data_IF_852972930866
#
_entry.id   IF_852972930866
#
_cell.length_a   1.000
_cell.length_b   1.000
_cell.length_c   1.000
_cell.angle_alpha   90.00
_cell.angle_beta   90.00
_cell.angle_gamma   90.00
#
_symmetry.space_group_name_H-M   'P 1'
#
loop_
_entity.id
_entity.type
_entity.pdbx_description
1 polymer ?
#
# COMPACT_ATOMS: atom_id res chain seq x y z
N UNK A 1 50.70 -23.27 -13.87
CA UNK A 1 49.91 -24.23 -13.10
C UNK A 1 49.20 -22.88 -12.31
N UNK A 2 50.40 -21.75 -11.75
CA UNK A 2 49.94 -20.42 -10.59
C UNK A 2 48.17 -20.44 -10.35
N UNK A 3 47.50 -19.47 -12.20
CA UNK A 3 46.58 -18.65 -11.76
C UNK A 3 45.52 -20.05 -11.97
N UNK A 4 45.70 -21.29 -12.11
CA UNK A 4 45.18 -22.48 -12.14
C UNK A 4 44.50 -22.87 -10.54
N UNK A 5 45.61 -22.83 -9.91
CA UNK A 5 45.41 -23.13 -8.38
C UNK A 5 44.75 -21.77 -7.51
N UNK A 6 45.22 -20.71 -7.61
CA UNK A 6 44.91 -19.46 -7.33
C UNK A 6 43.00 -19.81 -7.47
N UNK A 7 42.54 -20.02 -9.09
CA UNK A 7 41.21 -19.67 -8.99
C UNK A 7 40.70 -21.16 -8.30
N UNK A 8 41.24 -22.53 -8.18
CA UNK A 8 40.97 -23.34 -7.26
C UNK A 8 40.61 -23.21 -5.86
N UNK A 9 41.67 -22.55 -5.24
CA UNK A 9 41.43 -21.73 -3.86
C UNK A 9 40.66 -20.72 -3.79
N UNK A 10 40.36 -19.84 -4.92
CA UNK A 10 38.75 -18.74 -4.65
C UNK A 10 37.47 -19.67 -4.47
N UNK A 11 37.49 -20.75 -5.41
CA UNK A 11 36.04 -21.71 -5.54
C UNK A 11 36.25 -22.41 -3.87
N UNK A 12 37.21 -22.76 -3.71
CA UNK A 12 37.44 -23.36 -2.13
C UNK A 12 36.64 -22.43 -0.98
N UNK A 13 36.98 -21.33 -1.11
CA UNK A 13 36.38 -20.47 -0.19
C UNK A 13 35.37 -19.74 -0.44
N UNK A 14 34.95 -19.50 -1.55
CA UNK A 14 33.41 -19.20 -1.87
C UNK A 14 32.23 -20.72 -1.38
N UNK A 15 32.93 -21.77 -1.94
CA UNK A 15 32.15 -22.81 -1.42
C UNK A 15 31.90 -22.99 0.55
N UNK A 16 32.90 -22.82 1.06
CA UNK A 16 33.22 -23.14 2.17
C UNK A 16 32.18 -21.78 2.51
N UNK A 17 32.33 -20.67 2.75
CA UNK A 17 31.35 -19.29 2.73
C UNK A 17 30.21 -19.69 2.72
N UNK A 18 29.64 -20.53 1.39
CA UNK A 18 28.36 -20.41 1.53
C UNK A 18 27.51 -21.86 2.23
N UNK A 19 28.38 -22.63 2.71
CA UNK A 19 28.45 -23.99 3.50
C UNK A 19 27.67 -23.07 4.47
N UNK A 20 29.18 -22.48 5.13
CA UNK A 20 28.83 -21.68 6.75
C UNK A 20 27.70 -20.59 6.61
N UNK A 21 27.21 -19.98 5.57
CA UNK A 21 26.31 -19.39 5.41
C UNK A 21 24.92 -20.11 5.17
N UNK A 22 24.76 -21.44 5.29
CA UNK A 22 23.53 -22.46 5.09
C UNK A 22 23.66 -23.32 6.39
N UNK A 23 24.70 -22.89 6.93
CA UNK A 23 24.60 -23.54 8.42
C UNK A 23 24.17 -22.65 9.42
N UNK A 24 24.58 -21.38 9.01
CA UNK A 24 24.17 -20.04 10.30
C UNK A 24 22.33 -20.08 9.65
N UNK A 25 21.99 -19.64 8.42
CA UNK A 25 20.67 -20.37 8.10
C UNK A 25 20.04 -21.01 8.77
N UNK A 26 20.12 -22.56 8.58
CA UNK A 26 19.47 -23.70 9.61
C UNK A 26 19.87 -23.08 10.86
N UNK A 27 20.49 -23.10 11.96
CA UNK A 27 20.51 -22.81 13.11
C UNK A 27 19.28 -21.72 13.68
N UNK A 28 19.47 -20.42 12.15
CA UNK A 28 18.47 -19.39 13.08
C UNK A 28 16.87 -19.70 12.54
N UNK A 29 16.89 -20.92 11.81
CA UNK A 29 15.75 -21.77 11.20
C UNK A 29 14.79 -22.62 12.58
N UNK A 30 15.80 -22.95 13.20
CA UNK A 30 15.83 -24.09 14.40
C UNK A 30 15.19 -22.82 15.63
N UNK A 31 15.69 -21.80 15.86
CA UNK A 31 15.73 -20.65 16.59
C UNK A 31 14.21 -20.10 16.47
N UNK A 32 13.22 -20.34 17.15
CA UNK A 32 11.70 -19.47 16.82
C UNK A 32 12.14 -17.98 17.06
N UNK A 33 12.81 -17.56 18.09
CA UNK A 33 13.08 -16.36 18.88
C UNK A 33 14.33 -15.31 18.27
N UNK A 34 14.95 -16.12 17.24
CA UNK A 34 16.53 -15.58 16.70
C UNK A 34 15.80 -14.52 15.99
N UNK A 35 16.63 -13.19 17.00
CA UNK A 35 16.48 -11.59 16.73
C UNK A 35 16.05 -11.21 15.11
N UNK A 36 16.84 -12.33 14.51
CA UNK A 36 16.42 -11.52 13.01
C UNK A 36 15.25 -11.76 12.38
N UNK A 37 14.84 -13.14 12.49
CA UNK A 37 14.02 -13.94 12.66
C UNK A 37 12.27 -12.59 12.80
N UNK A 38 12.52 -12.78 13.85
CA UNK A 38 11.79 -11.33 14.84
C UNK A 38 11.56 -10.22 13.78
N UNK A 39 12.76 -9.57 13.88
CA UNK A 39 13.18 -8.17 13.03
C UNK A 39 12.07 -8.24 11.91
N UNK A 40 12.49 -9.48 10.50
CA UNK A 40 11.83 -9.60 9.76
C UNK A 40 10.51 -9.53 9.85
N UNK A 41 9.61 -10.25 10.77
CA UNK A 41 8.63 -10.79 10.99
C UNK A 41 7.97 -9.32 11.50
N UNK A 42 8.96 -8.48 12.44
CA UNK A 42 7.56 -7.12 12.69
C UNK A 42 7.94 -6.25 11.49
N UNK A 43 8.89 -6.40 10.49
CA UNK A 43 8.37 -5.57 9.42
C UNK A 43 7.63 -6.40 8.63
N UNK A 44 7.10 -7.33 8.29
CA UNK A 44 6.28 -8.30 7.72
C UNK A 44 4.75 -7.65 8.36
N UNK A 45 4.75 -7.62 9.48
CA UNK A 45 3.65 -7.11 10.38
C UNK A 45 3.35 -5.82 10.19
N UNK A 46 4.35 -4.76 9.95
CA UNK A 46 4.18 -3.43 9.66
C UNK A 46 3.77 -3.30 8.18
N UNK A 47 4.45 -3.95 7.11
CA UNK A 47 3.99 -3.87 5.92
C UNK A 47 2.65 -4.43 5.32
N UNK A 48 2.09 -5.38 6.80
CA UNK A 48 0.59 -5.75 7.02
C UNK A 48 -0.18 -4.83 6.84
N UNK A 49 0.14 -4.04 8.31
CA UNK A 49 -0.83 -2.78 8.67
C UNK A 49 -0.54 -2.04 7.49
N UNK A 50 -0.03 -1.51 7.08
CA UNK A 50 0.10 -0.76 5.28
C UNK A 50 -0.71 -1.36 4.30
N UNK A 51 -0.69 -2.32 4.03
CA UNK A 51 -1.94 -3.11 3.14
C UNK A 51 -2.83 -3.28 3.59
N UNK A 52 -3.01 -3.27 4.79
CA UNK A 52 -4.67 -2.91 5.26
C UNK A 52 -5.36 -1.66 5.33
N UNK A 53 -4.47 -0.86 5.78
CA UNK A 53 -4.52 0.77 5.81
C UNK A 53 -5.18 0.80 3.64
N UNK A 54 -4.03 0.50 3.20
CA UNK A 54 -4.20 0.88 1.76
C UNK A 54 -6.02 0.10 0.90
N UNK A 55 -5.99 -0.91 1.45
CA UNK A 55 -7.09 -1.52 1.27
C UNK A 55 -8.49 -1.44 2.27
N UNK A 56 -8.17 -0.88 3.25
CA UNK A 56 -9.53 -0.45 3.78
C UNK A 56 -9.58 1.09 4.27
N UNK A 57 -8.95 1.68 3.76
CA UNK A 57 -9.03 3.36 4.12
C UNK A 57 -9.40 3.39 5.47
N UNK A 58 -9.04 2.79 6.45
CA UNK A 58 -8.29 2.81 7.55
C UNK A 58 -7.64 4.07 8.14
N UNK A 59 -8.18 5.29 8.85
CA UNK A 59 -6.32 5.90 9.44
C UNK A 59 -5.20 5.15 10.37
N UNK A 60 -4.51 5.49 10.30
CA UNK A 60 -2.95 4.61 10.98
C UNK A 60 -3.54 4.28 12.69
N UNK A 61 -4.11 5.10 13.06
CA UNK A 61 -4.48 5.04 14.82
C UNK A 61 -5.43 4.16 14.85
N UNK A 62 -6.59 4.36 14.25
CA UNK A 62 -7.32 3.39 14.34
C UNK A 62 -6.67 1.86 14.07
N UNK A 63 -5.68 1.50 12.95
CA UNK A 63 -5.10 0.53 12.37
C UNK A 63 -4.11 -0.17 13.44
N UNK A 64 -3.21 0.77 14.20
CA UNK A 64 -2.24 0.56 14.92
C UNK A 64 -3.31 -0.41 16.54
N UNK A 65 -4.31 0.19 16.70
CA UNK A 65 -5.33 -0.30 17.94
C UNK A 65 -6.11 -1.37 17.36
N UNK A 66 -5.98 -1.69 16.38
CA UNK A 66 -7.08 -2.92 15.77
C UNK A 66 -6.88 -4.05 16.31
N UNK A 67 -8.41 -4.55 17.23
CA UNK A 67 -8.43 -5.44 17.81
C UNK A 67 -9.17 -6.68 17.17
N UNK A 68 -8.64 -8.09 17.76
CA UNK A 68 -8.67 -9.04 16.48
C UNK A 68 -10.17 -9.92 17.06
N UNK A 69 -10.43 -9.84 18.55
CA UNK A 69 -12.12 -9.83 18.94
C UNK A 69 -12.91 -8.71 18.54
N UNK A 70 -12.43 -7.99 18.35
CA UNK A 70 -13.31 -6.74 16.94
C UNK A 70 -13.92 -6.97 15.36
N UNK A 71 -12.92 -8.13 15.28
CA UNK A 71 -13.34 -9.25 13.85
C UNK A 71 -14.36 -9.56 13.58
N UNK A 72 -15.51 -9.03 12.40
CA UNK A 72 -16.16 -9.78 11.93
C UNK A 72 -16.28 -10.36 10.49
N UNK A 73 -16.67 -11.40 10.53
CA UNK A 73 -17.01 -11.76 9.02
C UNK A 73 -18.53 -11.83 8.62
N UNK A 74 -17.91 -10.98 7.00
CA UNK A 74 -19.25 -10.60 5.98
C UNK A 74 -19.37 -11.47 5.18
N UNK A 75 -20.58 -12.07 5.38
CA UNK A 75 -21.48 -13.42 5.22
C UNK A 75 -21.42 -12.93 3.54
N UNK A 76 -22.00 -11.71 2.80
CA UNK A 76 -22.23 -11.47 1.78
C UNK A 76 -21.40 -11.31 0.70
N UNK A 77 -19.92 -10.20 1.31
CA UNK A 77 -18.49 -10.55 0.67
C UNK A 77 -17.86 -11.46 1.05
N UNK A 78 -17.77 -11.99 1.64
CA UNK A 78 -16.75 -13.48 2.63
C UNK A 78 -15.47 -12.60 3.01
N UNK A 79 -15.41 -11.10 2.66
CA UNK A 79 -14.57 -10.43 3.24
C UNK A 79 -15.01 -10.29 5.03
N UNK A 80 -14.34 -9.28 6.07
CA UNK A 80 -13.90 -9.17 6.99
C UNK A 80 -14.28 -7.26 7.32
N UNK A 81 -14.55 -7.43 8.51
CA UNK A 81 -15.31 -6.13 9.20
C UNK A 81 -14.57 -5.73 10.87
N UNK A 82 -13.65 -4.66 10.81
CA UNK A 82 -13.11 -4.56 12.10
C UNK A 82 -14.23 -3.58 12.80
N UNK A 83 -14.34 -3.30 13.91
CA UNK A 83 -14.89 -2.31 14.85
C UNK A 83 -13.61 -1.60 15.55
N UNK A 84 -13.52 -0.52 15.22
CA UNK A 84 -12.48 0.49 15.76
C UNK A 84 -12.84 1.76 16.19
N UNK A 85 -11.85 2.27 17.12
CA UNK A 85 -12.52 3.66 17.82
C UNK A 85 -11.18 4.67 17.09
N UNK A 86 -11.81 5.91 16.90
CA UNK A 86 -11.13 7.08 16.70
C UNK A 86 -10.96 8.03 17.14
N UNK A 87 -9.65 7.90 18.38
CA UNK A 87 -9.83 9.03 19.38
C UNK A 87 -9.88 10.20 19.66
N UNK A 88 -9.43 10.90 18.28
CA UNK A 88 -9.08 12.40 17.98
C UNK A 88 -10.63 12.65 17.43
N UNK A 89 -11.49 11.74 17.16
CA UNK A 89 -12.83 12.60 16.74
C UNK A 89 -14.31 12.08 18.18
N UNK A 90 -13.63 12.26 19.11
CA UNK A 90 -14.96 12.33 20.25
C UNK A 90 -14.88 10.72 19.81
N UNK A 91 -13.85 9.83 20.51
CA UNK A 91 -14.09 7.84 19.96
C UNK A 91 -15.34 7.52 19.09
N UNK A 92 -15.28 8.58 17.81
CA UNK A 92 -16.01 7.88 17.22
C UNK A 92 -16.20 6.37 16.68
N UNK A 93 -16.73 5.98 16.66
CA UNK A 93 -17.00 4.39 16.22
C UNK A 93 -16.83 4.37 14.20
N UNK A 94 -15.25 3.57 14.16
CA UNK A 94 -15.08 3.17 12.37
C UNK A 94 -15.34 2.18 12.38
N UNK A 95 -15.91 1.76 11.13
CA UNK A 95 -15.88 -0.42 11.09
C UNK A 95 -15.23 -0.43 9.23
N UNK A 96 -13.57 -0.45 9.42
CA UNK A 96 -12.85 -0.50 8.40
C UNK A 96 -13.30 -2.37 8.07
N UNK A 97 -13.32 -2.33 6.52
CA UNK A 97 -13.72 -3.36 5.74
C UNK A 97 -12.85 -3.77 4.62
N UNK A 98 -12.51 -4.70 4.13
CA UNK A 98 -12.01 -5.40 3.08
C UNK A 98 -12.85 -6.55 2.58
N UNK A 99 -12.80 -6.51 1.28
CA UNK A 99 -13.98 -8.12 0.64
C UNK A 99 -12.24 -8.78 0.23
N UNK A 100 -13.33 -9.94 -0.58
CA UNK A 100 -12.67 -11.72 -0.51
C UNK A 100 -11.23 -11.26 -0.83
N UNK A 101 -11.09 -10.69 -2.32
CA UNK A 101 -9.68 -10.44 -2.92
C UNK A 101 -8.40 -10.17 -1.84
N UNK A 102 -9.10 -9.52 -0.58
CA UNK A 102 -8.15 -9.35 0.41
C UNK A 102 -7.60 -10.65 1.89
N UNK A 103 -8.97 -11.30 1.57
CA UNK A 103 -8.28 -12.41 2.59
C UNK A 103 -7.64 -13.24 2.38
N UNK A 104 -7.00 -13.96 1.36
CA UNK A 104 -5.69 -14.87 0.98
C UNK A 104 -4.80 -14.10 1.50
N UNK A 105 -4.33 -12.38 1.55
CA UNK A 105 -3.22 -11.84 2.14
C UNK A 105 -3.51 -11.70 3.43
N UNK A 106 -4.54 -11.50 4.00
CA UNK A 106 -5.00 -10.87 5.62
C UNK A 106 -5.17 -12.45 6.51
N UNK A 107 -4.83 -13.42 5.74
CA UNK A 107 -4.92 -15.11 6.52
C UNK A 107 -3.34 -15.24 6.09
N UNK A 108 -2.30 -14.56 5.62
CA UNK A 108 -1.59 -14.83 5.69
C UNK A 108 -0.35 -13.70 6.63
N UNK A 109 -0.97 -12.82 6.87
CA UNK A 109 -1.22 -11.73 8.06
C UNK A 109 -1.00 -12.27 9.64
N UNK A 110 -2.44 -13.11 9.35
CA UNK A 110 -2.68 -13.73 10.83
C UNK A 110 -1.90 -14.56 11.06
N UNK A 111 -1.80 -15.99 9.99
CA UNK A 111 0.03 -16.70 10.65
C UNK A 111 1.06 -16.05 10.41
N UNK A 112 1.52 -15.34 10.34
CA UNK A 112 2.49 -14.20 10.33
C UNK A 112 2.42 -13.60 11.92
N UNK A 113 1.55 -13.13 12.82
CA UNK A 113 0.93 -12.55 13.60
C UNK A 113 1.08 -13.89 14.82
N UNK A 114 0.27 -14.78 14.79
CA UNK A 114 0.49 -15.80 15.50
C UNK A 114 1.98 -16.84 15.70
N UNK A 115 2.51 -16.66 14.65
CA UNK A 115 3.90 -17.14 14.80
C UNK A 115 5.33 -16.13 15.69
N UNK A 116 4.77 -14.62 15.10
CA UNK A 116 5.32 -13.46 16.11
C UNK A 116 4.75 -13.68 17.66
N UNK A 117 3.59 -13.58 17.83
CA UNK A 117 3.26 -13.88 19.44
C UNK A 117 3.67 -15.00 19.91
N UNK A 118 3.09 -16.37 19.32
CA UNK A 118 3.65 -17.32 20.14
C UNK A 118 2.31 -17.61 21.18
N UNK A 119 2.55 -18.25 21.87
CA UNK A 119 1.64 -18.37 23.65
C UNK A 119 1.63 -16.90 24.42
N UNK A 120 1.65 -15.86 23.69
CA UNK A 120 1.46 -14.70 24.45
C UNK A 120 0.26 -13.89 24.57
N UNK A 121 -0.68 -14.08 25.17
CA UNK A 121 -1.69 -12.82 25.41
C UNK A 121 -1.30 -11.45 24.67
N UNK A 122 -2.04 -11.24 23.38
CA UNK A 122 -2.44 -10.33 22.94
C UNK A 122 -3.16 -10.69 21.90
N UNK A 123 -4.25 -8.89 21.73
CA UNK A 123 -5.38 -9.41 20.63
C UNK A 123 -5.01 -8.06 19.93
N UNK A 124 -4.35 -7.10 19.85
CA UNK A 124 -3.64 -6.61 18.63
C UNK A 124 -3.34 -7.39 16.99
N UNK A 125 -4.27 -6.85 16.23
CA UNK A 125 -3.93 -7.19 14.99
C UNK A 125 -2.43 -7.16 14.18
N UNK A 126 -2.17 -6.22 14.76
CA UNK A 126 -0.26 -5.44 14.35
C UNK A 126 0.07 -5.35 15.79
N UNK A 127 0.72 -6.32 16.29
CA UNK A 127 1.68 -5.90 17.30
C UNK A 127 2.90 -6.34 17.03
N UNK A 128 3.98 -5.37 17.94
CA UNK A 128 4.97 -5.75 17.86
C UNK A 128 5.97 -5.44 19.11
N UNK A 129 6.64 -5.74 19.62
CA UNK A 129 8.07 -5.91 20.83
C UNK A 129 8.65 -4.70 21.29
N UNK A 130 7.98 -4.02 21.89
CA UNK A 130 8.87 -2.89 22.58
C UNK A 130 10.20 -3.29 22.87
N UNK A 131 11.07 -2.65 23.58
CA UNK A 131 12.51 -2.60 23.94
C UNK A 131 12.73 -3.79 25.28
N UNK A 132 11.53 -3.71 25.94
CA UNK A 132 11.09 -4.60 26.87
C UNK A 132 10.77 -5.86 26.98
N UNK A 133 10.50 -6.25 26.14
CA UNK A 133 9.82 -7.24 25.11
C UNK A 133 8.28 -7.53 25.10
N UNK A 134 7.74 -6.35 25.41
CA UNK A 134 5.94 -6.36 25.71
C UNK A 134 5.12 -6.35 24.48
N UNK A 135 4.34 -7.17 23.95
CA UNK A 135 3.69 -6.66 22.53
C UNK A 135 2.85 -5.47 22.95
N UNK A 136 2.88 -4.65 21.73
CA UNK A 136 2.08 -3.55 21.59
C UNK A 136 2.12 -2.90 20.26
N UNK A 137 0.89 -2.15 19.71
CA UNK A 137 0.86 -2.16 18.75
C UNK A 137 1.96 -0.61 17.91
N UNK A 138 2.04 -1.12 16.90
CA UNK A 138 3.21 -0.59 15.76
C UNK A 138 3.18 0.44 16.09
N UNK A 139 4.01 1.60 16.57
CA UNK A 139 4.12 2.47 16.62
C UNK A 139 4.87 3.69 15.47
N UNK A 140 4.55 4.64 15.40
CA UNK A 140 4.33 5.59 14.41
C UNK A 140 6.36 5.91 13.79
N UNK A 141 7.34 5.31 14.98
CA UNK A 141 8.60 5.60 14.63
C UNK A 141 8.68 4.47 13.41
N UNK A 142 7.86 3.06 13.60
CA UNK A 142 8.48 1.96 12.92
C UNK A 142 8.01 2.22 11.38
N UNK A 143 7.47 3.11 10.83
CA UNK A 143 7.51 3.23 9.63
C UNK A 143 8.12 4.04 9.13
N UNK A 144 9.35 4.73 9.68
CA UNK A 144 10.47 5.25 8.88
C UNK A 144 11.33 3.97 8.86
N UNK A 145 11.33 3.15 10.30
CA UNK A 145 12.48 2.35 10.00
C UNK A 145 12.16 1.12 8.39
N UNK A 146 10.56 1.26 8.11
CA UNK A 146 10.21 0.26 7.36
C UNK A 146 10.24 0.99 5.73
N UNK A 147 10.27 2.20 5.82
CA UNK A 147 10.71 3.25 4.75
C UNK A 147 12.05 3.01 4.24
N UNK A 148 12.89 2.89 5.41
CA UNK A 148 14.43 3.11 5.06
C UNK A 148 14.51 1.73 5.13
N UNK A 149 14.38 0.50 5.08
CA UNK A 149 14.30 -0.98 5.08
C UNK A 149 13.81 -1.07 3.61
N UNK A 150 13.01 -0.58 2.83
CA UNK A 150 12.42 -1.12 1.47
C UNK A 150 13.19 -0.08 0.57
N UNK A 151 13.34 1.20 0.67
CA UNK A 151 14.03 1.98 -0.27
C UNK A 151 15.29 1.22 -0.42
N UNK A 152 16.25 0.75 0.90
CA UNK A 152 17.68 0.16 0.68
C UNK A 152 17.28 -1.04 -0.25
N UNK A 153 16.36 -2.12 -0.45
CA UNK A 153 16.36 -3.34 -0.89
C UNK A 153 15.78 -2.81 -2.22
N UNK A 154 14.75 -1.70 -2.70
CA UNK A 154 14.30 -1.08 -3.72
C UNK A 154 14.47 0.66 -4.07
N UNK A 155 15.59 0.71 -4.43
CA UNK A 155 16.28 2.21 -4.15
C UNK A 155 15.48 3.21 -5.03
N UNK A 156 14.67 2.46 -5.99
CA UNK A 156 13.63 3.57 -6.93
C UNK A 156 11.91 3.41 -6.67
N UNK A 157 12.01 2.79 -5.44
CA UNK A 157 10.36 2.70 -4.70
C UNK A 157 10.00 4.04 -4.36
N UNK A 158 8.98 4.53 -4.96
CA UNK A 158 8.57 5.59 -4.15
C UNK A 158 7.95 5.40 -2.70
N UNK A 159 8.01 5.82 -2.18
CA UNK A 159 7.12 5.26 -0.48
C UNK A 159 6.21 6.23 -0.89
N UNK A 160 5.10 5.67 -0.11
CA UNK A 160 3.57 5.79 -0.18
C UNK A 160 3.43 5.96 1.23
N UNK A 161 3.13 7.24 1.73
CA UNK A 161 2.40 7.41 3.30
C UNK A 161 1.02 6.66 3.87
N UNK A 162 0.77 6.21 5.11
CA UNK A 162 -0.65 6.02 5.36
C UNK A 162 -1.80 7.26 4.22
N UNK A 163 -1.24 8.07 4.54
CA UNK A 163 -2.21 9.38 4.76
C UNK A 163 -2.67 8.99 3.43
N UNK A 164 -1.44 9.09 1.75
CA UNK A 164 -1.63 9.00 1.22
C UNK A 164 -2.90 7.87 0.69
N UNK A 165 -1.99 6.90 1.05
CA UNK A 165 -2.86 5.17 1.03
C UNK A 165 -4.15 5.59 1.09
N UNK A 166 -4.84 6.37 2.00
CA UNK A 166 -5.64 6.78 2.63
C UNK A 166 -6.59 7.84 1.61
N UNK A 167 -6.01 8.34 1.10
CA UNK A 167 -6.50 9.74 0.27
C UNK A 167 -7.01 8.75 -1.05
N UNK A 168 -5.92 7.87 -1.62
CA UNK A 168 -6.57 7.24 -2.57
C UNK A 168 -7.88 6.50 -2.69
N UNK A 169 -7.69 5.74 -1.76
CA UNK A 169 -9.14 5.07 -1.31
C UNK A 169 -10.40 5.63 -1.41
N UNK A 170 -10.53 6.83 -0.61
CA UNK A 170 -11.25 7.42 -0.61
C UNK A 170 -11.62 7.96 -2.40
N UNK A 171 -10.97 8.44 -2.92
CA UNK A 171 -10.77 9.18 -4.25
C UNK A 171 -11.52 7.75 -5.48
N UNK A 172 -10.67 6.80 -5.09
CA UNK A 172 -11.33 5.30 -5.34
C UNK A 172 -12.28 5.17 -5.16
N UNK A 173 -13.14 5.25 -4.03
CA UNK A 173 -14.70 4.91 -3.45
C UNK A 173 -15.15 5.86 -4.25
N UNK A 174 -15.30 7.14 -4.15
CA UNK A 174 -15.97 8.12 -4.92
C UNK A 174 -16.15 7.81 -6.49
N UNK A 175 -14.86 7.47 -7.16
CA UNK A 175 -14.86 7.33 -8.72
C UNK A 175 -15.64 5.74 -8.68
N UNK A 176 -15.47 4.61 -8.06
CA UNK A 176 -16.11 3.84 -7.98
C UNK A 176 -17.83 3.76 -7.83
N UNK A 177 -18.35 5.03 -7.05
CA UNK A 177 -19.75 4.78 -7.16
C UNK A 177 -20.70 5.96 -6.88
N UNK A 178 -19.93 6.67 -8.26
CA UNK A 178 -20.61 7.67 -9.17
C UNK A 178 -20.87 8.93 -8.82
N UNK A 179 -19.61 9.37 -7.69
CA UNK A 179 -19.38 10.67 -6.46
C UNK A 179 -20.39 10.29 -5.60
N UNK A 180 -21.18 9.32 -4.97
CA UNK A 180 -21.75 9.07 -3.78
C UNK A 180 -20.83 9.48 -2.50
N UNK A 181 -20.86 10.65 -2.42
CA UNK A 181 -20.12 11.03 -1.01
C UNK A 181 -20.87 10.86 0.33
N UNK A 182 -21.63 10.13 0.37
CA UNK A 182 -22.65 9.87 1.47
C UNK A 182 -21.86 7.98 1.67
N UNK A 183 -21.43 7.74 0.71
CA UNK A 183 -20.86 6.09 1.07
C UNK A 183 -19.30 6.02 1.13
N UNK A 184 -18.77 7.37 0.76
CA UNK A 184 -17.31 7.73 1.08
C UNK A 184 -17.13 8.21 2.20
N UNK A 185 -18.19 9.25 3.10
CA UNK A 185 -18.26 9.30 4.61
C UNK A 185 -18.55 8.24 5.46
N UNK A 186 -19.16 7.47 4.96
CA UNK A 186 -19.51 5.78 5.43
C UNK A 186 -17.88 5.19 5.66
N UNK A 187 -17.56 4.90 4.44
CA UNK A 187 -16.44 3.79 4.39
C UNK A 187 -15.02 4.46 4.85
N UNK A 188 -14.91 6.09 4.66
CA UNK A 188 -14.20 6.68 5.36
C UNK A 188 -13.94 6.58 6.60
N UNK A 189 -14.79 6.23 7.35
CA UNK A 189 -15.81 7.23 8.69
C UNK A 189 -15.30 8.81 9.01
N UNK A 190 -15.59 9.50 7.86
CA UNK A 190 -15.59 10.76 8.13
C UNK A 190 -16.71 11.43 8.38
N UNK A 191 -17.16 12.69 8.38
CA UNK A 191 -17.93 13.35 8.88
C UNK A 191 -18.26 13.72 7.10
N UNK A 192 -19.63 14.07 6.69
CA UNK A 192 -19.94 14.54 5.69
C UNK A 192 -19.63 16.04 4.92
N UNK A 193 -18.98 16.90 6.07
CA UNK A 193 -18.30 17.78 5.54
C UNK A 193 -16.91 17.48 5.24
N UNK A 194 -16.61 16.73 5.92
CA UNK A 194 -14.78 16.66 5.76
C UNK A 194 -14.62 15.45 4.25
N UNK A 195 -15.96 14.47 4.07
CA UNK A 195 -16.26 14.13 2.90
C UNK A 195 -16.62 15.03 1.33
N UNK A 196 -17.55 16.09 1.72
CA UNK A 196 -17.43 17.02 0.91
C UNK A 196 -16.12 18.07 0.39
N UNK A 197 -15.59 18.45 1.31
CA UNK A 197 -13.94 19.47 1.45
C UNK A 197 -12.73 18.78 0.54
N UNK A 198 -13.21 16.97 0.99
CA UNK A 198 -11.70 16.17 0.18
C UNK A 198 -12.10 15.97 -1.42
N UNK A 199 -13.24 15.67 -1.27
CA UNK A 199 -14.25 15.36 -3.18
C UNK A 199 -14.23 16.90 -3.77
N UNK A 200 -14.77 18.17 -3.03
CA UNK A 200 -14.29 19.05 -3.94
C UNK A 200 -12.59 19.39 -4.47
N UNK A 201 -11.92 19.59 -3.76
CA UNK A 201 -10.46 19.83 -3.74
C UNK A 201 -9.84 18.70 -4.93
N UNK A 202 -10.46 17.36 -4.70
CA UNK A 202 -9.63 16.39 -5.71
C UNK A 202 -10.73 16.08 -7.14
N UNK A 203 -11.69 16.63 -7.27
CA UNK A 203 -12.64 16.81 -8.33
C UNK A 203 -11.95 18.50 -9.11
N UNK A 204 -12.03 19.51 -8.76
CA UNK A 204 -11.44 20.19 -9.54
C UNK A 204 -9.94 20.37 -10.06
N UNK A 205 -9.11 19.56 -9.19
CA UNK A 205 -7.96 19.32 -9.84
C UNK A 205 -7.92 18.65 -11.12
N UNK A 206 -8.54 17.20 -11.29
CA UNK A 206 -8.97 16.61 -12.09
C UNK A 206 -10.10 16.84 -13.02
N UNK A 207 -11.10 17.73 -12.81
CA UNK A 207 -11.70 18.38 -13.82
C UNK A 207 -10.77 19.13 -14.69
N UNK A 208 -10.45 20.30 -13.59
CA UNK A 208 -9.02 21.21 -14.72
C UNK A 208 -8.01 20.31 -15.70
N UNK A 209 -7.41 19.15 -15.06
CA UNK A 209 -6.82 18.12 -16.21
C UNK A 209 -7.56 17.85 -17.04
N UNK A 210 -8.45 17.14 -17.15
CA UNK A 210 -9.34 16.57 -18.34
C UNK A 210 -9.72 17.89 -18.99
N UNK A 211 -9.87 18.88 -18.70
CA UNK A 211 -10.50 19.97 -19.03
C UNK A 211 -9.39 20.60 -20.09
N UNK A 212 -8.09 20.25 -19.83
CA UNK A 212 -6.78 20.75 -20.03
C UNK A 212 -7.02 19.69 -21.74
N UNK A 213 -7.07 18.65 -20.69
CA UNK A 213 -6.62 17.59 -22.13
C UNK A 213 -7.93 17.74 -23.43
N UNK A 214 -9.19 17.87 -22.94
CA UNK A 214 -9.97 18.19 -24.34
C UNK A 214 -9.73 19.18 -24.75
N UNK A 215 -9.38 20.78 -24.45
CA UNK A 215 -8.97 21.42 -24.99
C UNK A 215 -7.65 21.66 -25.97
N UNK A 216 -6.90 20.41 -25.64
CA UNK A 216 -5.84 20.10 -26.16
C UNK A 216 -5.85 19.06 -27.44
N UNK A 217 -6.70 18.80 -27.27
CA UNK A 217 -7.59 17.28 -28.72
C UNK A 217 -8.32 18.08 -28.84
N UNK A 218 -9.11 19.07 -29.04
CA UNK A 218 -10.01 19.57 -29.63
C UNK A 218 -8.96 20.73 -30.51
N UNK A 219 -7.85 21.57 -30.26
CA UNK A 219 -6.99 21.88 -30.65
C UNK A 219 -6.18 20.99 -31.77
N UNK A 220 -6.02 20.14 -31.50
CA UNK A 220 -4.93 18.90 -32.47
C UNK A 220 -5.78 18.99 -33.42
N UNK A 221 -7.05 18.64 -33.36
CA UNK A 221 -8.19 17.91 -34.33
C UNK A 221 -8.49 19.72 -35.16
N UNK A 222 -8.27 20.47 -34.84
CA UNK A 222 -8.50 21.80 -35.38
C UNK A 222 -7.22 22.14 -36.49
N UNK A 223 -6.37 22.19 -35.85
CA UNK A 223 -5.00 22.40 -36.46
C UNK A 223 -4.82 21.22 -37.82
N UNK A 224 -5.13 20.07 -37.56
CA UNK A 224 -4.96 18.26 -38.37
C UNK A 224 -5.74 18.93 -39.31
N UNK A 225 -7.38 19.01 -39.39
CA UNK A 225 -8.55 19.99 -39.82
C UNK A 225 -8.21 21.07 -41.11
N UNK A 226 -7.26 21.90 -40.09
CA UNK A 226 -6.97 23.30 -41.24
C UNK A 226 -5.89 23.24 -41.90
N UNK A 227 -4.92 22.30 -41.61
CA UNK A 227 -3.65 21.52 -42.77
C UNK A 227 -4.38 21.21 -43.49
N UNK A 228 -5.27 19.92 -43.55
CA UNK A 228 -6.19 19.04 -44.71
C UNK A 228 -6.71 20.12 -45.68
N UNK A 229 -7.35 21.44 -44.68
CA UNK A 229 -8.05 21.98 -45.89
C UNK A 229 -7.45 22.77 -46.66
N UNK A 230 -5.93 23.26 -46.42
CA UNK A 230 -5.01 23.92 -46.94
C UNK A 230 -4.26 23.34 -48.05
N UNK A 231 -4.37 21.89 -47.92
CA UNK A 231 -3.58 21.08 -49.00
C UNK A 231 -4.94 20.64 -50.13
N UNK A 232 -6.08 20.61 -49.75
CA UNK A 232 -7.26 20.35 -50.47
C UNK A 232 -7.12 21.62 -51.57
N UNK A 233 -7.19 22.44 -51.32
CA UNK A 233 -6.87 23.99 -52.00
C UNK A 233 -5.75 24.13 -52.45
N UNK A 234 -4.87 24.13 -52.23
CA UNK A 234 -3.79 24.08 -53.16
C UNK A 234 -3.66 22.69 -54.52
N UNK A 235 -4.13 21.69 -53.75
CA UNK A 235 -4.45 20.78 -55.02
C UNK A 235 -5.60 21.32 -55.81
N UNK A 236 -6.52 22.51 -55.79
CA UNK A 236 -7.54 22.68 -56.66
C UNK A 236 -7.33 23.77 -57.21
N UNK A 237 -6.48 24.17 -56.75
CA UNK A 237 -5.14 25.53 -57.64
C UNK A 237 -4.93 25.07 -58.75
N UNK A 238 -3.66 23.96 -58.35
CA UNK A 238 -3.06 23.82 -59.43
C UNK A 238 -3.66 22.71 -60.82
N UNK A 239 -4.99 21.54 -60.73
CA UNK A 239 -5.91 21.32 -61.13
C UNK A 239 -6.70 22.60 -62.11
N UNK A 240 -6.77 23.61 -61.48
CA UNK A 240 -6.91 24.76 -62.33
C UNK A 240 -6.25 25.95 -63.46
N UNK A 241 -4.44 25.04 -63.42
CA UNK A 241 -3.80 26.17 -64.34
C UNK A 241 -3.74 25.29 -65.47
N UNK A 242 -3.80 23.90 -65.49
CA UNK A 242 -3.69 23.45 -67.08
C UNK A 242 -4.81 22.83 -67.56
#
# INVERSE_FOLDING_TARGET
DFELEEDSEHRKRVRENRNQAIRKLEERNKDKRHLERERLASYGLTIGMLLFIAQTGANLDTAQQLQLDSMEVLPSTQGRRFSGTKSRAGNKTVRPEFGVKFEPVFRKILELREWYVQDEACDFVFPLRNEIQQLRPVGNGRLQLIKNFLQRIFPKMVWITPQQWRKHKSSQTVELSDGDILLEAEVMGHSLDTARNNYVRTSFKDAAQQISQFFNELREVAVSKTRTLERISVQMLDETID
#
